data_IF_482714125249
#
_entry.id   IF_482714125249
#
_cell.length_a   1.000
_cell.length_b   1.000
_cell.length_c   1.000
_cell.angle_alpha   90.00
_cell.angle_beta   90.00
_cell.angle_gamma   90.00
#
_symmetry.space_group_name_H-M   'P 1'
#
loop_
_entity.id
_entity.type
_entity.pdbx_description
1 polymer ?
#
# COMPACT_ATOMS: atom_id res chain seq x y z
N UNK A 1 23.02 35.68 -3.39
CA UNK A 1 22.59 33.75 -4.50
C UNK A 1 21.02 33.22 -3.27
N UNK A 2 20.18 33.52 -4.16
CA UNK A 2 19.04 33.10 -3.38
C UNK A 2 18.36 31.92 -3.94
N UNK A 3 18.88 30.94 -3.09
CA UNK A 3 18.32 29.45 -3.46
C UNK A 3 16.86 29.43 -2.70
N UNK A 4 15.46 29.76 -4.19
CA UNK A 4 14.08 29.24 -3.62
C UNK A 4 14.08 27.66 -3.47
N UNK A 5 14.03 27.90 -2.78
CA UNK A 5 12.86 26.15 -2.23
C UNK A 5 12.37 25.89 -3.54
N UNK A 6 12.48 24.49 -4.08
CA UNK A 6 11.46 24.69 -4.95
C UNK A 6 9.85 23.99 -4.08
N UNK A 7 9.41 24.61 -3.99
CA UNK A 7 7.82 24.59 -3.14
C UNK A 7 7.07 23.73 -4.49
N UNK A 8 7.44 22.62 -4.51
CA UNK A 8 6.96 22.05 -6.00
C UNK A 8 6.68 20.47 -5.40
N UNK A 9 6.46 19.68 -4.86
CA UNK A 9 5.65 18.67 -5.02
C UNK A 9 4.57 17.93 -3.68
N UNK A 10 3.72 18.82 -3.18
CA UNK A 10 2.31 18.85 -2.70
C UNK A 10 1.54 18.15 -4.08
N UNK A 11 1.98 17.24 -4.57
CA UNK A 11 1.67 17.16 -5.64
C UNK A 11 0.01 16.32 -5.10
N UNK A 12 -0.76 16.48 -5.59
CA UNK A 12 -2.45 16.20 -5.11
C UNK A 12 -2.37 15.19 -4.77
N UNK A 13 -3.09 14.53 -3.74
CA UNK A 13 -2.55 13.24 -2.76
C UNK A 13 -3.67 12.75 -3.46
N UNK A 14 -3.66 12.15 -4.61
CA UNK A 14 -4.56 11.19 -5.14
C UNK A 14 -5.08 10.48 -4.55
N UNK A 15 -6.40 10.26 -4.60
CA UNK A 15 -7.19 9.86 -3.16
C UNK A 15 -7.17 8.26 -3.77
N UNK A 16 -6.41 7.53 -2.93
CA UNK A 16 -5.70 6.02 -3.13
C UNK A 16 -6.52 5.47 -2.62
N UNK A 17 -7.88 4.99 -3.42
CA UNK A 17 -9.19 4.43 -3.33
C UNK A 17 -8.63 2.78 -2.56
N UNK A 18 -9.82 2.44 -1.85
CA UNK A 18 -9.88 0.73 -1.13
C UNK A 18 -9.85 -0.06 -2.23
N UNK A 19 -9.31 -1.20 -2.63
CA UNK A 19 -9.47 -2.15 -3.48
C UNK A 19 -10.55 -2.87 -3.30
N UNK A 20 -11.09 -3.45 -4.52
CA UNK A 20 -12.72 -4.30 -4.80
C UNK A 20 -12.48 -5.41 -3.68
N UNK A 21 -13.36 -6.08 -3.45
CA UNK A 21 -13.76 -6.99 -2.78
C UNK A 21 -13.50 -8.32 -3.59
N UNK A 22 -13.79 -7.88 -5.00
CA UNK A 22 -13.94 -9.00 -6.06
C UNK A 22 -12.20 -9.55 -6.17
N UNK A 23 -12.03 -8.80 -5.88
CA UNK A 23 -10.20 -9.12 -6.03
C UNK A 23 -9.11 -10.06 -4.78
N UNK A 24 -10.03 -10.09 -3.64
CA UNK A 24 -10.22 -10.66 -2.42
C UNK A 24 -9.91 -12.02 -2.63
N UNK A 25 -8.54 -12.78 -2.33
CA UNK A 25 -8.00 -13.99 -2.33
C UNK A 25 -7.38 -15.13 -1.30
N UNK A 26 -8.28 -16.47 -0.80
CA UNK A 26 -7.34 -16.96 -0.09
C UNK A 26 -6.07 -16.36 0.11
N UNK A 27 -5.46 -17.04 1.56
CA UNK A 27 -3.91 -16.22 1.88
C UNK A 27 -3.35 -17.52 1.27
N UNK A 28 -3.26 -18.75 1.52
CA UNK A 28 -2.64 -19.62 0.85
C UNK A 28 -2.63 -19.84 -0.80
N UNK A 29 -3.73 -19.10 -1.54
CA UNK A 29 -3.84 -19.44 -3.07
C UNK A 29 -3.25 -18.03 -3.46
N UNK A 30 -2.23 -17.14 -2.78
CA UNK A 30 -2.19 -15.56 -2.75
C UNK A 30 -0.93 -15.91 -3.75
N UNK A 31 -0.51 -15.49 -5.13
CA UNK A 31 0.49 -15.31 -5.59
C UNK A 31 1.61 -14.04 -5.08
N UNK A 32 2.51 -14.21 -6.20
CA UNK A 32 3.79 -13.73 -5.49
C UNK A 32 3.26 -12.13 -5.74
N UNK A 33 2.18 -11.55 -6.85
CA UNK A 33 2.52 -10.22 -7.72
C UNK A 33 1.08 -9.48 -6.64
N UNK A 34 -0.19 -10.10 -5.40
CA UNK A 34 -0.87 -9.32 -4.98
C UNK A 34 -0.90 -9.10 -3.92
N UNK A 35 -1.51 -8.40 -2.79
CA UNK A 35 -1.63 -8.13 -2.11
C UNK A 35 -1.47 -8.74 -0.87
N UNK A 36 -1.14 -8.66 0.00
CA UNK A 36 -0.71 -10.18 1.27
C UNK A 36 -1.50 -9.39 2.70
N UNK A 37 -2.24 -8.19 2.34
CA UNK A 37 -2.96 -7.78 3.52
C UNK A 37 -4.39 -8.53 3.88
N UNK A 38 -4.06 -9.12 4.80
CA UNK A 38 -5.41 -9.99 5.44
C UNK A 38 -6.61 -9.44 6.04
N UNK A 39 -7.54 -9.20 5.48
CA UNK A 39 -8.88 -8.69 5.88
C UNK A 39 -9.64 -9.95 6.64
N UNK A 40 -9.85 -8.70 7.85
CA UNK A 40 -10.28 -9.97 9.36
C UNK A 40 -9.44 -10.43 9.52
N UNK A 41 -9.71 -11.73 10.28
CA UNK A 41 -8.96 -12.53 11.34
C UNK A 41 -7.92 -13.29 10.38
N UNK A 42 -6.86 -13.51 11.06
CA UNK A 42 -5.75 -14.07 10.50
C UNK A 42 -5.55 -15.70 10.70
N UNK A 43 -6.68 -16.59 10.49
CA UNK A 43 -7.13 -17.84 10.50
C UNK A 43 -6.29 -18.61 9.52
N UNK A 44 -6.92 -19.91 9.43
CA UNK A 44 -6.66 -20.98 8.34
C UNK A 44 -7.12 -20.22 7.15
N UNK A 45 -7.95 -19.82 7.42
CA UNK A 45 -8.97 -19.55 6.37
C UNK A 45 -8.68 -18.04 5.74
N UNK A 46 -7.84 -17.24 5.99
CA UNK A 46 -7.32 -15.59 6.24
C UNK A 46 -7.37 -15.29 4.47
N UNK A 47 -8.01 -14.30 4.05
CA UNK A 47 -8.70 -13.87 2.73
C UNK A 47 -7.74 -12.38 2.69
N UNK A 48 -6.60 -12.53 1.88
CA UNK A 48 -6.02 -11.30 1.55
C UNK A 48 -6.79 -10.22 0.61
N UNK A 49 -6.19 -8.88 0.69
CA UNK A 49 -6.93 -7.43 -0.24
C UNK A 49 -6.94 -8.77 -1.73
N UNK A 50 -5.71 -8.91 -2.04
CA UNK A 50 -5.14 -9.57 -3.56
C UNK A 50 -5.00 -8.49 -4.73
N UNK A 51 -5.49 -7.22 -4.61
CA UNK A 51 -4.68 -6.09 -5.66
C UNK A 51 -3.51 -6.32 -5.96
N UNK A 52 -3.17 -6.15 -7.43
CA UNK A 52 -2.01 -5.96 -8.13
C UNK A 52 -1.01 -5.20 -6.95
N UNK A 53 0.20 -5.37 -6.89
CA UNK A 53 0.81 -4.99 -6.59
C UNK A 53 2.14 -4.56 -6.86
N UNK A 54 3.22 -3.21 -6.87
CA UNK A 54 4.29 -3.05 -7.81
C UNK A 54 5.15 -4.34 -7.60
N UNK A 55 6.38 -4.38 -8.37
CA UNK A 55 7.14 -5.14 -7.94
C UNK A 55 8.08 -5.15 -7.27
N UNK A 56 8.19 -6.28 -6.36
CA UNK A 56 8.80 -6.58 -4.76
C UNK A 56 8.47 -5.87 -3.67
N UNK A 57 6.82 -5.80 -3.84
CA UNK A 57 6.60 -5.51 -2.52
C UNK A 57 4.97 -6.35 -2.19
N UNK A 58 4.72 -6.15 -0.95
CA UNK A 58 3.59 -7.37 -0.46
C UNK A 58 2.10 -6.75 -0.61
N UNK A 59 2.58 -5.12 -0.39
CA UNK A 59 0.84 -4.44 -0.14
C UNK A 59 0.70 -4.13 -1.17
N UNK A 60 -0.37 -3.31 -1.68
CA UNK A 60 -0.88 -2.22 -2.64
C UNK A 60 -0.73 -0.98 -2.28
N UNK A 61 -1.00 0.16 -3.29
CA UNK A 61 -0.58 1.54 -2.50
C UNK A 61 -1.80 1.87 -0.96
N UNK A 62 -2.52 1.17 -1.54
CA UNK A 62 -3.87 1.65 -0.01
C UNK A 62 -3.25 1.12 0.98
N UNK A 63 -3.30 0.17 1.37
CA UNK A 63 -2.67 -1.13 2.25
C UNK A 63 -1.13 -0.54 2.90
N UNK A 64 -0.22 -0.26 1.71
CA UNK A 64 1.08 0.45 2.74
C UNK A 64 1.29 1.73 3.37
N UNK A 65 -0.19 2.52 2.96
CA UNK A 65 -0.27 3.45 4.08
C UNK A 65 -0.86 2.85 5.26
N UNK A 66 -1.67 1.50 5.70
CA UNK A 66 -1.96 1.06 6.69
C UNK A 66 -0.67 0.56 7.97
N UNK A 67 0.44 -0.23 6.72
CA UNK A 67 1.36 -0.96 7.55
C UNK A 67 2.49 -0.13 7.59
N UNK A 68 3.07 0.58 6.77
CA UNK A 68 3.91 1.41 7.04
C UNK A 68 3.01 2.80 8.23
N UNK A 69 4.43 3.62 8.78
CA UNK A 69 4.12 4.55 9.24
C UNK A 69 4.39 5.59 8.50
N UNK A 70 3.06 6.95 8.47
CA UNK A 70 3.92 8.09 7.64
C UNK A 70 4.97 8.62 7.93
N UNK A 71 5.77 8.08 6.82
CA UNK A 71 6.81 8.80 7.02
C UNK A 71 7.05 10.70 7.96
N UNK A 72 7.07 10.74 9.40
CA UNK A 72 7.38 12.35 10.04
C UNK A 72 7.78 13.04 8.87
N UNK A 73 7.47 14.10 8.72
CA UNK A 73 8.72 15.04 7.67
C UNK A 73 9.97 15.62 8.29
N UNK A 74 10.73 14.98 8.32
CA UNK A 74 11.72 15.38 8.76
C UNK A 74 13.08 13.98 8.87
N UNK A 75 12.70 12.96 8.32
CA UNK A 75 13.60 12.08 8.21
C UNK A 75 13.73 11.66 6.91
N UNK A 76 14.73 12.23 6.67
CA UNK A 76 15.41 11.83 5.28
C UNK A 76 16.31 10.21 5.50
N UNK A 77 16.28 9.50 5.24
CA UNK A 77 17.01 7.80 4.97
C UNK A 77 18.51 8.14 4.01
#
# INVERSE_FOLDING_TARGET
>A
MNQLVRMSQIGEAETIKEPSADLRVPFAQSGAFVCKFIIGEPTERAVCCGAPVQDGKSWCAYHRRIVFEPTRPGRIR
#
